data_IF_598684756973
#
_entry.id   IF_598684756973
#
_cell.length_a   1.000
_cell.length_b   1.000
_cell.length_c   1.000
_cell.angle_alpha   90.00
_cell.angle_beta   90.00
_cell.angle_gamma   90.00
#
_symmetry.space_group_name_H-M   'P 1'
#
loop_
_entity.id
_entity.type
_entity.pdbx_description
1 polymer ?
#
# COMPACT_ATOMS: atom_id res chain seq x y z
N UNK A 1 6.38 -25.16 44.17
CA UNK A 1 7.85 -25.27 43.33
C UNK A 1 8.21 -25.87 41.74
N UNK A 2 6.92 -26.82 41.74
CA UNK A 2 7.41 -27.11 40.04
C UNK A 2 7.07 -26.20 39.16
N UNK A 3 6.52 -25.39 39.35
CA UNK A 3 6.31 -24.11 38.37
C UNK A 3 7.16 -22.97 38.49
N UNK A 4 8.10 -22.63 39.06
CA UNK A 4 9.14 -21.88 39.50
C UNK A 4 10.16 -22.78 38.25
N UNK A 5 10.63 -24.09 39.16
CA UNK A 5 11.67 -24.62 38.54
C UNK A 5 11.37 -24.67 36.88
N UNK A 6 10.62 -24.92 36.31
CA UNK A 6 9.76 -24.87 34.92
C UNK A 6 10.32 -23.18 34.11
N UNK A 7 9.48 -22.15 35.43
CA UNK A 7 9.92 -21.16 34.33
C UNK A 7 11.41 -20.98 34.52
N UNK A 8 12.17 -21.24 35.30
CA UNK A 8 13.52 -20.73 35.33
C UNK A 8 14.78 -21.88 34.32
N UNK A 9 14.24 -23.21 33.89
CA UNK A 9 14.84 -23.81 32.47
C UNK A 9 14.20 -23.42 31.49
N UNK A 10 12.99 -23.48 31.24
CA UNK A 10 12.06 -22.79 29.72
C UNK A 10 13.19 -21.12 29.75
N UNK A 11 13.31 -20.33 30.92
CA UNK A 11 13.88 -19.80 30.35
C UNK A 11 15.59 -19.91 30.06
N UNK A 12 16.14 -20.38 30.37
CA UNK A 12 17.68 -20.56 30.50
C UNK A 12 18.03 -21.32 29.20
N UNK A 13 17.11 -21.90 28.49
CA UNK A 13 16.97 -22.93 27.71
C UNK A 13 16.41 -21.70 26.24
N UNK A 14 15.58 -21.14 26.47
CA UNK A 14 15.45 -19.77 25.40
C UNK A 14 16.60 -19.28 25.25
N UNK A 15 17.17 -18.81 26.47
CA UNK A 15 18.34 -17.54 26.30
C UNK A 15 19.85 -18.62 25.50
N UNK A 16 20.00 -19.81 25.66
CA UNK A 16 20.99 -20.66 25.30
C UNK A 16 20.53 -20.77 23.82
N UNK A 17 19.42 -21.02 23.41
CA UNK A 17 18.94 -20.72 22.02
C UNK A 17 19.53 -19.26 21.54
N UNK A 18 19.03 -18.53 22.00
CA UNK A 18 19.60 -16.94 21.67
C UNK A 18 20.86 -16.46 21.57
N UNK A 19 21.73 -16.73 22.47
CA UNK A 19 22.99 -16.89 22.27
C UNK A 19 24.10 -17.62 21.56
N UNK A 20 23.95 -18.65 21.46
CA UNK A 20 24.42 -19.94 20.69
C UNK A 20 24.27 -20.17 19.08
N UNK A 21 22.39 -19.71 19.31
CA UNK A 21 21.70 -20.12 17.51
C UNK A 21 21.09 -18.96 17.25
N UNK A 22 21.63 -17.87 17.61
CA UNK A 22 21.02 -16.92 17.25
C UNK A 22 19.82 -16.72 17.01
N UNK A 23 18.87 -17.70 17.97
CA UNK A 23 17.29 -18.14 17.09
C UNK A 23 16.75 -16.83 17.36
N UNK A 24 16.76 -15.99 17.86
CA UNK A 24 15.70 -14.41 18.10
C UNK A 24 16.16 -13.77 17.23
N UNK A 25 17.40 -13.96 16.56
CA UNK A 25 17.66 -12.31 15.71
C UNK A 25 16.89 -12.37 14.32
N UNK A 26 15.88 -11.18 14.72
CA UNK A 26 14.86 -10.73 14.37
C UNK A 26 15.54 -9.61 12.84
N UNK A 27 16.96 -9.54 13.10
CA UNK A 27 17.82 -8.73 12.26
C UNK A 27 18.21 -9.56 11.17
N UNK A 28 17.82 -9.17 9.76
CA UNK A 28 17.96 -9.65 8.86
C UNK A 28 19.99 -9.41 8.80
N UNK A 29 20.66 -10.67 8.36
CA UNK A 29 22.02 -10.27 8.75
C UNK A 29 22.94 -9.67 7.08
N UNK A 30 22.24 -10.54 6.10
CA UNK A 30 22.43 -9.72 4.86
C UNK A 30 22.02 -8.20 4.81
N UNK A 31 20.66 -7.74 5.12
CA UNK A 31 20.47 -6.51 5.18
C UNK A 31 21.66 -5.47 6.35
N UNK A 32 21.57 -6.08 7.39
CA UNK A 32 22.58 -5.40 8.22
C UNK A 32 24.03 -5.55 7.47
N UNK A 33 24.40 -6.19 7.02
CA UNK A 33 25.91 -6.35 5.97
C UNK A 33 25.74 -4.87 4.63
N UNK A 34 24.61 -5.22 4.36
CA UNK A 34 24.38 -3.91 2.86
C UNK A 34 24.62 -2.29 3.41
N UNK A 35 23.84 -2.62 5.04
CA UNK A 35 23.89 -1.19 5.28
C UNK A 35 25.57 -0.88 6.17
N UNK A 36 26.06 -1.75 6.78
CA UNK A 36 27.60 -1.59 6.99
C UNK A 36 28.25 -1.02 5.70
N UNK A 37 27.75 -1.71 4.73
CA UNK A 37 29.27 -1.66 3.79
C UNK A 37 27.93 -0.58 2.63
N UNK A 38 27.42 0.12 3.11
CA UNK A 38 26.80 1.44 1.94
C UNK A 38 25.74 0.49 0.69
N UNK A 39 25.59 -0.43 0.59
CA UNK A 39 25.29 -1.52 -0.65
C UNK A 39 23.64 -1.80 -0.16
N UNK A 40 22.79 -0.66 -0.20
CA UNK A 40 21.29 -0.76 0.25
C UNK A 40 21.19 -0.11 -1.40
N UNK A 41 20.35 -1.15 -1.82
CA UNK A 41 19.69 -0.43 -2.87
C UNK A 41 18.09 -0.20 -2.55
N UNK A 42 17.65 0.82 -3.24
CA UNK A 42 16.61 1.43 -3.00
C UNK A 42 15.74 0.61 -3.79
N UNK A 43 14.26 -0.13 -2.93
CA UNK A 43 13.26 -0.74 -3.39
C UNK A 43 12.49 0.37 -4.52
N UNK A 44 11.88 -0.39 -5.04
CA UNK A 44 10.69 0.46 -6.04
C UNK A 44 9.31 0.88 -5.33
N UNK A 45 8.93 2.34 -5.08
CA UNK A 45 7.94 3.03 -4.65
C UNK A 45 7.33 3.02 -5.23
N UNK A 46 6.62 3.22 -6.74
CA UNK A 46 6.10 3.07 -7.51
C UNK A 46 5.80 2.03 -8.76
N UNK A 47 4.59 0.96 -8.90
CA UNK A 47 4.63 0.29 -9.36
C UNK A 47 4.15 0.95 -10.88
N UNK A 48 5.25 1.00 -11.91
CA UNK A 48 4.67 1.41 -13.23
C UNK A 48 3.96 1.15 -14.09
N UNK A 49 4.11 -0.31 -14.18
CA UNK A 49 2.76 -0.89 -15.23
C UNK A 49 1.38 -0.87 -14.64
N UNK A 50 1.02 -0.98 -13.20
CA UNK A 50 -0.55 -0.89 -12.89
C UNK A 50 -0.86 0.46 -12.46
N UNK A 51 0.06 1.81 -12.48
CA UNK A 51 -0.05 3.13 -11.85
C UNK A 51 -0.92 3.62 -12.73
N UNK A 52 -2.24 4.31 -12.91
CA UNK A 52 -2.80 4.78 -13.83
C UNK A 52 -3.04 5.92 -14.48
N UNK A 53 -1.64 6.54 -13.89
CA UNK A 53 -1.14 8.46 -13.88
C UNK A 53 -2.34 9.34 -13.27
N UNK A 54 -3.26 8.81 -12.25
CA UNK A 54 -4.48 10.00 -12.22
C UNK A 54 -3.90 11.13 -11.36
N UNK A 55 -2.42 11.08 -10.82
CA UNK A 55 -2.14 12.21 -9.99
C UNK A 55 -2.44 12.53 -8.36
N UNK A 56 -3.55 11.73 -8.38
CA UNK A 56 -4.19 11.92 -7.06
C UNK A 56 -2.92 11.68 -5.51
N UNK A 57 -2.06 10.58 -5.74
CA UNK A 57 -0.98 10.98 -4.71
C UNK A 57 0.02 12.21 -4.92
N UNK A 58 -0.10 12.44 -5.64
CA UNK A 58 0.24 14.05 -5.51
C UNK A 58 -0.08 15.22 -5.30
N UNK A 59 -1.87 14.85 -5.69
CA UNK A 59 -2.70 16.25 -5.12
C UNK A 59 -2.66 15.78 -3.57
N UNK A 60 -2.91 14.78 -3.12
CA UNK A 60 -3.15 14.28 -1.65
C UNK A 60 -2.14 14.47 -0.05
N UNK A 61 -0.39 14.68 -1.38
CA UNK A 61 0.59 14.24 -0.83
C UNK A 61 0.61 15.95 0.36
N UNK A 62 0.86 15.86 2.03
CA UNK A 62 0.43 17.36 2.21
C UNK A 62 2.04 18.05 2.68
N UNK A 63 3.14 17.30 2.19
CA UNK A 63 4.77 17.78 2.22
C UNK A 63 4.74 17.86 0.33
N UNK A 64 4.10 17.90 -0.83
CA UNK A 64 4.40 18.05 -1.93
C UNK A 64 5.73 16.94 -2.27
N UNK A 65 5.90 16.10 -1.93
CA UNK A 65 7.29 14.52 -1.48
C UNK A 65 6.78 14.05 -2.90
N UNK A 66 5.76 13.77 -3.85
CA UNK A 66 5.38 13.93 -5.12
C UNK A 66 4.84 14.59 -5.98
N UNK A 67 5.87 14.08 -7.27
CA UNK A 67 6.02 14.43 -8.35
C UNK A 67 5.56 14.05 -9.54
N UNK A 68 4.75 14.56 -10.70
CA UNK A 68 4.28 13.93 -11.55
C UNK A 68 5.10 13.95 -12.94
N UNK A 69 6.00 12.86 -13.45
CA UNK A 69 7.12 12.88 -14.64
C UNK A 69 6.02 12.83 -15.63
N UNK A 70 6.48 13.05 -16.65
CA UNK A 70 6.45 12.85 -17.93
C UNK A 70 6.34 11.15 -18.62
N UNK A 71 5.97 10.74 -19.14
CA UNK A 71 6.49 9.17 -19.83
C UNK A 71 6.73 9.93 -21.31
N UNK A 72 7.97 9.20 -21.63
CA UNK A 72 8.35 9.22 -23.32
C UNK A 72 7.33 9.16 -24.08
N UNK A 73 6.70 8.12 -23.59
CA UNK A 73 4.85 7.71 -24.79
C UNK A 73 3.97 7.65 -23.82
N UNK A 74 3.06 8.21 -24.37
CA UNK A 74 1.90 7.90 -23.41
C UNK A 74 1.35 6.53 -23.76
N UNK A 75 0.63 5.92 -22.83
CA UNK A 75 0.15 4.25 -22.83
C UNK A 75 -1.32 4.56 -22.07
N UNK A 76 -2.04 3.90 -23.66
CA UNK A 76 -3.13 3.86 -23.30
C UNK A 76 -3.63 2.67 -22.51
N UNK A 77 -4.71 2.32 -21.13
CA UNK A 77 -5.13 1.66 -20.41
C UNK A 77 -6.22 0.85 -21.10
N UNK A 78 -6.78 1.99 -21.31
CA UNK A 78 -8.56 1.22 -21.65
C UNK A 78 -9.40 2.82 -22.57
N UNK A 79 -9.93 2.48 -23.43
CA UNK A 79 -10.29 3.60 -24.34
C UNK A 79 -10.58 4.85 -23.90
N UNK A 80 -10.13 5.78 -24.24
CA UNK A 80 -9.95 7.10 -23.38
C UNK A 80 -9.33 7.14 -22.05
N UNK A 81 -9.29 6.80 -21.69
CA UNK A 81 -7.92 6.65 -20.62
C UNK A 81 -6.52 6.08 -20.93
N UNK A 82 -5.59 7.34 -20.90
CA UNK A 82 -4.31 7.57 -21.46
C UNK A 82 -3.46 7.85 -20.26
N UNK A 83 -2.58 7.26 -19.88
CA UNK A 83 -1.60 7.40 -18.86
C UNK A 83 -0.25 8.03 -19.75
N UNK A 84 -0.36 9.51 -18.90
CA UNK A 84 1.07 10.49 -19.48
C UNK A 84 1.94 10.59 -18.46
N UNK A 85 1.56 10.32 -17.68
CA UNK A 85 2.38 10.80 -16.24
C UNK A 85 2.74 9.49 -15.10
N UNK A 86 3.62 9.13 -14.65
CA UNK A 86 3.79 8.84 -13.56
C UNK A 86 4.11 9.18 -12.13
N UNK A 87 3.59 8.80 -11.18
CA UNK A 87 4.31 9.80 -9.81
C UNK A 87 5.84 9.32 -9.41
N UNK A 88 6.82 10.23 -8.76
CA UNK A 88 8.39 9.72 -8.36
C UNK A 88 7.64 10.29 -7.21
N UNK A 89 8.62 9.61 -6.12
CA UNK A 89 8.48 9.92 -4.44
C UNK A 89 10.10 10.35 -4.18
N UNK A 90 10.14 11.26 -3.70
CA UNK A 90 11.41 12.22 -2.79
C UNK A 90 10.72 11.38 -2.21
N UNK A 91 12.00 10.82 -0.96
CA UNK A 91 11.89 10.36 -0.08
C UNK A 91 12.26 11.10 1.38
N UNK A 92 13.08 12.23 1.20
CA UNK A 92 13.50 13.61 2.55
C UNK A 92 12.25 14.34 2.04
N UNK A 93 11.35 14.14 1.38
CA UNK A 93 10.18 15.41 1.76
C UNK A 93 8.93 14.25 2.26
N UNK A 94 9.02 12.95 2.37
CA UNK A 94 8.54 12.18 2.90
C UNK A 94 8.07 11.69 4.23
N UNK A 95 6.98 12.56 4.67
CA UNK A 95 6.57 12.14 5.93
C UNK A 95 5.73 10.55 6.41
N UNK A 96 5.98 9.77 5.74
CA UNK A 96 5.31 8.22 5.98
C UNK A 96 3.78 8.51 6.19
N UNK A 97 3.00 9.24 5.66
CA UNK A 97 1.68 9.05 6.33
C UNK A 97 0.82 8.11 5.33
N UNK A 98 0.93 7.61 4.61
CA UNK A 98 0.29 6.66 3.70
C UNK A 98 -0.60 7.27 2.66
N UNK A 99 -0.70 8.84 3.04
CA UNK A 99 -2.04 9.14 1.89
C UNK A 99 -1.67 8.83 0.26
N UNK A 100 -0.63 8.63 -0.08
CA UNK A 100 -0.37 8.47 -1.65
C UNK A 100 -1.27 6.65 -1.75
N UNK A 101 -0.80 6.28 -0.62
CA UNK A 101 -1.58 4.80 -0.47
C UNK A 101 -2.93 4.25 -0.70
N UNK A 102 -3.69 5.48 0.58
CA UNK A 102 -5.11 5.10 0.28
C UNK A 102 -6.26 5.47 -0.10
N UNK A 103 -5.65 6.97 -1.16
CA UNK A 103 -5.62 7.46 -1.88
C UNK A 103 -5.81 7.49 -3.49
N UNK A 104 -5.09 6.13 -3.55
CA UNK A 104 -5.14 5.34 -4.83
C UNK A 104 -5.98 4.61 -5.02
N UNK A 105 -6.87 5.36 -6.22
CA UNK A 105 -8.03 4.76 -6.57
C UNK A 105 -7.92 3.03 -6.95
N UNK A 106 -6.70 2.57 -7.18
CA UNK A 106 -6.78 0.94 -7.43
C UNK A 106 -7.01 0.11 -5.97
N UNK A 107 -6.53 1.05 -4.71
CA UNK A 107 -6.45 0.61 -3.76
C UNK A 107 -7.94 1.02 -2.57
N UNK A 108 -8.45 2.45 -3.27
CA UNK A 108 -9.41 2.48 -2.64
C UNK A 108 -11.36 2.40 -2.98
N UNK A 109 -11.14 2.08 -5.00
CA UNK A 109 -12.24 1.91 -5.01
C UNK A 109 -12.19 0.05 -5.27
N UNK A 110 -11.07 -0.28 -6.02
CA UNK A 110 -11.01 -1.90 -6.70
C UNK A 110 -10.43 -2.78 -5.42
N UNK A 111 -9.62 -2.61 -3.95
CA UNK A 111 -9.36 -2.80 -3.43
C UNK A 111 -7.96 -3.60 -3.81
N UNK A 112 -7.36 -3.47 -4.61
CA UNK A 112 -6.41 -3.69 -5.50
C UNK A 112 -5.18 -3.54 -4.72
N UNK A 113 -3.70 -4.03 -4.51
CA UNK A 113 -2.94 -3.23 -4.31
C UNK A 113 -2.92 -1.77 -4.76
N UNK A 114 -2.36 -0.82 -3.51
CA UNK A 114 -1.90 0.35 -4.59
C UNK A 114 -0.44 0.49 -5.12
N UNK A 115 -0.66 1.47 -6.05
CA UNK A 115 0.21 1.36 -6.94
C UNK A 115 1.53 2.32 -7.05
N UNK A 116 1.23 2.98 -5.77
CA UNK A 116 2.61 3.95 -4.96
C UNK A 116 2.63 3.94 -3.42
N UNK A 117 3.59 3.53 -2.57
CA UNK A 117 4.24 2.99 -1.64
C UNK A 117 5.12 3.66 -0.98
N UNK A 118 5.28 4.39 0.07
CA UNK A 118 6.65 4.80 0.86
C UNK A 118 7.60 3.88 0.83
N UNK A 119 7.21 2.73 1.63
CA UNK A 119 8.10 1.91 1.46
C UNK A 119 8.34 1.02 0.41
N UNK A 120 8.01 -0.26 0.19
CA UNK A 120 7.97 -0.97 -1.23
C UNK A 120 6.54 -0.91 -1.59
N UNK A 121 6.30 -1.32 -3.14
CA UNK A 121 5.20 -1.59 -3.48
C UNK A 121 5.56 -3.19 -3.99
N UNK A 122 6.42 -3.64 -3.87
CA UNK A 122 6.51 -4.53 -4.67
C UNK A 122 6.20 -5.65 -5.73
N UNK A 123 5.80 -6.70 -6.24
CA UNK A 123 5.53 -6.96 -7.28
C UNK A 123 4.32 -7.04 -7.54
N UNK A 124 3.33 -6.32 -8.17
CA UNK A 124 1.59 -6.32 -8.33
C UNK A 124 1.57 -6.36 -9.63
N UNK A 125 0.74 -7.73 -9.70
CA UNK A 125 0.43 -9.25 -10.60
C UNK A 125 -1.20 -8.84 -11.01
N UNK A 126 -1.95 -7.84 -11.19
CA UNK A 126 -3.11 -7.85 -11.43
C UNK A 126 -3.13 -7.24 -12.72
N UNK A 127 -4.36 -7.45 -13.86
CA UNK A 127 -5.07 -6.36 -15.02
C UNK A 127 -5.72 -4.90 -14.60
N UNK A 128 -4.90 -3.81 -14.41
CA UNK A 128 -6.03 -3.12 -14.53
C UNK A 128 -6.98 -2.72 -15.41
N UNK A 129 -6.70 -2.89 -16.26
CA UNK A 129 -8.28 -3.28 -17.21
C UNK A 129 -9.34 -3.83 -16.93
N UNK A 130 -9.26 -4.76 -15.90
CA UNK A 130 -10.33 -5.71 -15.92
C UNK A 130 -10.68 -4.95 -14.64
N UNK A 131 -9.84 -4.60 -13.68
CA UNK A 131 -10.77 -3.70 -12.68
C UNK A 131 -11.42 -2.77 -13.16
N UNK A 132 -10.88 -1.95 -13.83
CA UNK A 132 -11.23 -0.69 -13.98
C UNK A 132 -12.87 -0.70 -14.74
N UNK A 133 -12.65 -1.80 -15.51
CA UNK A 133 -14.07 -2.01 -16.41
C UNK A 133 -15.04 -2.52 -16.03
N UNK A 134 -15.10 -3.20 -14.68
CA UNK A 134 -16.11 -3.38 -13.91
C UNK A 134 -16.79 -2.29 -12.86
N UNK A 135 -18.59 -1.74 -13.47
CA UNK A 135 -18.63 -0.87 -12.73
C UNK A 135 -18.79 -1.07 -11.00
N UNK A 136 -18.19 -0.01 -10.31
CA UNK A 136 -18.09 -0.19 -8.82
C UNK A 136 -19.63 0.04 -8.73
N UNK A 137 -20.06 -1.61 -8.07
CA UNK A 137 -21.25 -1.68 -7.37
C UNK A 137 -21.30 -1.87 -5.82
N UNK A 138 -21.45 -0.56 -5.15
CA UNK A 138 -21.54 -1.18 -3.89
C UNK A 138 -22.95 -1.78 -3.82
N UNK A 139 -22.10 -3.23 -2.88
CA UNK A 139 -23.52 -3.90 -2.41
C UNK A 139 -24.54 -3.25 -1.28
N UNK A 140 -25.50 -3.48 -1.17
CA UNK A 140 -26.55 -2.46 -0.53
C UNK A 140 -26.48 -2.56 1.02
N UNK A 141 -26.18 -3.79 1.70
CA UNK A 141 -25.62 -3.99 2.64
C UNK A 141 -24.67 -2.99 3.20
N UNK A 142 -23.36 -3.35 2.70
CA UNK A 142 -22.50 -1.95 2.89
C UNK A 142 -23.10 -0.42 2.63
N UNK A 143 -23.48 -0.16 1.41
CA UNK A 143 -24.27 0.90 1.68
C UNK A 143 -25.21 1.77 2.73
N UNK A 144 -25.85 0.16 3.29
CA UNK A 144 -26.77 0.31 4.58
C UNK A 144 -25.65 0.56 5.87
N UNK A 145 -24.06 -0.13 6.00
CA UNK A 145 -23.26 -0.17 6.67
C UNK A 145 -22.84 1.53 6.66
N UNK A 146 -22.17 2.08 5.46
CA UNK A 146 -21.57 3.60 5.23
C UNK A 146 -22.82 4.41 5.92
N UNK A 147 -23.72 4.39 5.84
CA UNK A 147 -25.46 5.21 5.55
C UNK A 147 -24.71 5.51 7.60
N UNK A 148 -25.01 4.10 8.07
CA UNK A 148 -24.47 4.52 9.95
C UNK A 148 -23.75 5.86 10.13
N UNK A 149 -22.95 5.96 9.79
CA UNK A 149 -21.88 6.48 9.49
C UNK A 149 -21.99 8.49 9.00
N UNK A 150 -22.91 8.30 8.13
CA UNK A 150 -23.19 9.31 7.46
C UNK A 150 -24.11 10.05 8.20
N UNK A 151 -23.89 11.43 8.63
CA UNK A 151 -25.03 12.54 8.89
C UNK A 151 -26.24 12.92 7.66
N UNK A 152 -26.54 12.38 6.21
CA UNK A 152 -27.02 12.53 5.45
C UNK A 152 -27.53 11.06 4.83
N UNK A 153 -28.97 10.69 5.30
CA UNK A 153 -29.49 9.21 5.12
C UNK A 153 -30.15 9.24 3.66
N UNK A 154 -30.38 9.86 3.31
CA UNK A 154 -31.16 10.39 1.90
C UNK A 154 -30.19 9.26 0.71
N UNK A 155 -29.46 9.05 0.65
CA UNK A 155 -28.25 8.50 -0.23
C UNK A 155 -29.32 6.93 -0.37
N UNK A 156 -29.96 6.40 0.41
CA UNK A 156 -30.93 4.83 0.76
C UNK A 156 -31.89 5.36 -0.09
N UNK A 157 -32.52 6.39 -0.46
CA UNK A 157 -33.46 6.73 -0.89
C UNK A 157 -33.42 6.69 -2.67
N UNK A 158 -32.18 7.28 -3.33
CA UNK A 158 -31.94 7.81 -4.29
C UNK A 158 -31.99 6.32 -5.26
N UNK A 159 -31.38 5.13 -4.86
CA UNK A 159 -31.23 4.32 -5.61
C UNK A 159 -32.61 3.34 -5.60
N UNK A 160 -33.31 3.76 -4.70
CA UNK A 160 -35.01 3.00 -5.38
C UNK A 160 -35.81 3.72 -6.33
N UNK A 161 -35.28 4.57 -6.93
CA UNK A 161 -35.40 5.32 -8.25
C UNK A 161 -35.28 5.31 -9.17
N UNK A 162 -34.26 4.18 -9.67
CA UNK A 162 -33.73 4.02 -10.97
C UNK A 162 -33.85 2.58 -11.06
N UNK A 163 -34.35 1.97 -11.07
CA UNK A 163 -35.16 0.35 -11.07
C UNK A 163 -36.22 0.23 -12.08
#
# INVERSE_FOLDING_TARGET
MKNLLRIMLEGAYTNIKRIFFAADRVTDMELRKKILTGKVEPTPKVAEIPCIGCGGCSNACPTGAIQMKDLEKPIEIIEGLVKRQIPILDSEKCVYCYYCHDFCPLYALFGEPGTIHPNDVGVIEFDVKEAITEPIKIPDEKLKFITQFLSDKSILKRQNKTS
#
